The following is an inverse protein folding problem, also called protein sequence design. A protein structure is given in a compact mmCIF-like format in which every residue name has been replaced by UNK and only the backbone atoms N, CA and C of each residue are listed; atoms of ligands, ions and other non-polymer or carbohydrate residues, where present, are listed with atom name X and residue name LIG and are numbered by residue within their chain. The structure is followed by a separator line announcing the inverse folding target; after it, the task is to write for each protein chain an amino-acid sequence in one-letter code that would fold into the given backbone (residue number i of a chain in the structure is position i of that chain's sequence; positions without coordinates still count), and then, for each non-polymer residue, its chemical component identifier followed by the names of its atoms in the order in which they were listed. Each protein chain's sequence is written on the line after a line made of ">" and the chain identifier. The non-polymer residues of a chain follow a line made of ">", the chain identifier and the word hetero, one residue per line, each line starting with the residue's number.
data_IF_683931558445
#
_entry.id   IF_683931558445
#
_cell.length_a   1.000
_cell.length_b   1.000
_cell.length_c   1.000
_cell.angle_alpha   90.00
_cell.angle_beta   90.00
_cell.angle_gamma   90.00
#
_symmetry.space_group_name_H-M   'P 1'
#
loop_
_entity.id
_entity.type
_entity.pdbx_description
1 polymer ?
#
# COMPACT_ATOMS: atom_id res chain seq x y z
N UNK A 1 14.00 -3.39 -15.33
CA UNK A 1 12.70 -3.41 -15.13
C UNK A 1 12.50 -2.10 -14.71
N UNK A 2 11.33 -1.51 -14.97
CA UNK A 2 10.68 -0.60 -14.81
C UNK A 2 9.50 -0.40 -14.07
N UNK A 3 9.91 0.23 -12.98
CA UNK A 3 8.87 0.31 -12.05
C UNK A 3 8.03 2.06 -11.30
N UNK A 4 7.09 1.75 -11.35
CA UNK A 4 6.22 3.16 -10.70
C UNK A 4 6.09 3.10 -9.79
N UNK A 5 6.12 4.05 -8.40
CA UNK A 5 5.89 3.71 -7.20
C UNK A 5 5.15 5.13 -6.34
N UNK A 6 4.25 4.22 -5.65
CA UNK A 6 3.04 5.54 -4.77
C UNK A 6 3.18 5.43 -3.26
N UNK A 7 3.34 6.06 -2.44
CA UNK A 7 3.50 6.37 -1.11
C UNK A 7 5.10 6.11 -1.20
N UNK A 8 6.29 6.43 -1.58
CA UNK A 8 7.75 6.86 -1.19
C UNK A 8 7.77 6.88 -0.53
N UNK A 9 7.64 8.20 0.44
CA UNK A 9 7.94 8.50 1.49
C UNK A 9 7.77 8.23 2.76
N UNK A 10 6.57 7.11 2.77
CA UNK A 10 6.16 5.79 4.17
C UNK A 10 7.02 5.18 4.39
N UNK A 11 7.30 4.62 5.38
CA UNK A 11 8.13 3.81 6.08
C UNK A 11 8.00 2.17 4.89
N UNK A 12 6.96 1.78 4.21
CA UNK A 12 7.52 0.85 3.57
C UNK A 12 7.71 1.19 1.82
N UNK A 13 7.35 2.53 1.94
CA UNK A 13 7.71 2.48 0.19
C UNK A 13 9.07 3.22 0.32
N UNK A 14 9.56 4.04 1.25
CA UNK A 14 11.00 4.62 1.50
C UNK A 14 11.97 2.73 1.77
N UNK A 15 11.82 2.68 2.27
CA UNK A 15 12.78 0.97 2.24
C UNK A 15 12.78 0.36 0.42
N UNK A 16 11.20 0.17 0.43
CA UNK A 16 11.10 -0.46 -0.54
C UNK A 16 12.02 0.13 -2.23
N UNK A 17 11.83 1.69 -2.09
CA UNK A 17 12.39 2.33 -2.99
C UNK A 17 14.19 2.34 -2.49
N UNK A 18 14.53 2.21 -1.37
CA UNK A 18 16.07 2.32 -1.47
C UNK A 18 16.55 0.32 -1.82
N UNK A 19 14.98 -0.49 -1.91
CA UNK A 19 15.91 -1.61 -1.89
C UNK A 19 15.56 -2.18 -3.45
N UNK A 20 15.33 -1.55 -4.54
CA UNK A 20 14.72 -1.44 -5.57
C UNK A 20 16.07 -0.41 -6.51
N UNK A 21 16.61 0.34 -6.27
CA UNK A 21 17.34 1.02 -6.60
C UNK A 21 19.05 0.38 -6.15
N UNK A 22 19.02 -0.55 -5.16
CA UNK A 22 20.29 -1.08 -4.78
C UNK A 22 19.73 -2.75 -6.24
N UNK A 23 19.09 -2.72 -6.55
CA UNK A 23 19.33 -4.14 -7.76
C UNK A 23 19.00 -3.70 -8.86
N UNK A 24 19.37 -2.02 -9.37
CA UNK A 24 19.25 -1.71 -10.89
C UNK A 24 17.88 -1.83 -11.29
N UNK A 25 17.21 -1.35 -10.32
CA UNK A 25 15.56 -1.67 -10.66
C UNK A 25 15.36 0.06 -11.12
N UNK A 26 15.38 0.57 -12.31
CA UNK A 26 14.19 2.20 -12.49
C UNK A 26 13.03 2.33 -11.65
N UNK A 27 13.27 3.32 -11.02
CA UNK A 27 11.59 3.35 -10.00
C UNK A 27 11.58 5.36 -10.68
N UNK A 28 10.58 5.17 -10.93
CA UNK A 28 9.65 6.18 -11.06
C UNK A 28 8.72 6.88 -9.93
N UNK A 29 8.83 7.95 -9.47
CA UNK A 29 7.43 7.90 -8.34
C UNK A 29 6.13 8.96 -8.84
N UNK A 30 4.64 8.33 -7.90
CA UNK A 30 3.92 9.41 -8.11
C UNK A 30 4.17 9.96 -6.91
N UNK A 31 3.82 11.03 -6.84
CA UNK A 31 3.68 12.54 -5.94
C UNK A 31 2.52 13.61 -6.25
N UNK A 32 2.14 13.84 -4.41
CA UNK A 32 1.04 14.89 -5.24
C UNK A 32 1.82 16.51 -5.29
N UNK A 33 2.96 16.14 -4.81
CA UNK A 33 3.72 17.86 -5.04
C UNK A 33 4.94 17.43 -5.22
N UNK A 34 5.71 17.43 -6.36
CA UNK A 34 7.15 17.04 -7.07
C UNK A 34 8.23 17.93 -5.69
N UNK A 35 8.15 19.32 -6.03
CA UNK A 35 9.35 19.98 -4.55
C UNK A 35 9.31 19.54 -3.85
N UNK A 36 8.97 18.67 -3.43
CA UNK A 36 9.16 18.23 -1.85
C UNK A 36 9.81 17.12 -1.58
N UNK A 37 9.72 16.67 -2.14
CA UNK A 37 10.27 14.99 -2.54
C UNK A 37 11.29 14.57 -4.07
N UNK A 38 11.73 15.60 -4.33
CA UNK A 38 12.96 15.08 -5.21
C UNK A 38 12.62 14.14 -6.17
N UNK A 39 13.03 13.87 -7.05
CA UNK A 39 13.06 12.90 -8.17
C UNK A 39 14.42 11.83 -7.37
N UNK A 40 14.07 10.35 -7.34
CA UNK A 40 15.04 9.75 -7.20
C UNK A 40 16.09 9.80 -8.29
N UNK A 41 17.50 9.38 -7.45
CA UNK A 41 18.61 9.50 -8.42
C UNK A 41 18.21 8.33 -9.85
N UNK A 42 18.07 8.99 -10.87
CA UNK A 42 17.85 8.53 -12.29
C UNK A 42 16.55 7.87 -12.66
N UNK A 43 15.79 8.11 -11.80
CA UNK A 43 14.04 8.08 -11.87
C UNK A 43 13.31 9.49 -11.91
N UNK A 44 12.12 9.60 -11.96
CA UNK A 44 11.54 11.03 -12.26
C UNK A 44 10.39 11.06 -11.37
N UNK A 45 9.95 12.24 -10.49
CA UNK A 45 8.79 12.80 -9.87
C UNK A 45 7.68 12.90 -10.72
N UNK A 46 6.83 11.88 -11.04
CA UNK A 46 5.69 12.54 -11.89
C UNK A 46 4.33 12.94 -10.88
N UNK A 47 4.00 13.83 -10.77
CA UNK A 47 2.47 14.60 -10.15
C UNK A 47 1.36 13.55 -10.49
N UNK A 48 0.83 13.47 -9.57
CA UNK A 48 -1.03 13.25 -9.54
C UNK A 48 -1.80 14.20 -8.50
N UNK A 49 -3.22 13.97 -8.95
CA UNK A 49 -3.88 14.70 -7.83
C UNK A 49 -4.95 13.76 -7.41
N UNK A 50 -5.07 12.67 -6.49
CA UNK A 50 -6.14 11.17 -6.74
C UNK A 50 -7.81 12.19 -6.14
N UNK A 51 -7.59 13.19 -5.59
CA UNK A 51 -8.90 14.10 -4.82
C UNK A 51 -9.29 14.99 -6.30
N UNK A 52 -8.60 15.08 -7.11
CA UNK A 52 -9.38 15.80 -8.90
C UNK A 52 -9.24 15.00 -9.82
N UNK A 53 -8.88 13.84 -9.53
CA UNK A 53 -8.65 12.62 -10.68
C UNK A 53 -7.42 13.55 -11.62
N UNK A 54 -6.45 13.83 -10.99
CA UNK A 54 -5.28 14.21 -12.45
C UNK A 54 -4.16 13.59 -12.17
N UNK A 55 -4.30 12.96 -13.54
CA UNK A 55 -3.08 11.70 -14.05
C UNK A 55 -2.79 12.28 -15.42
N UNK A 56 -1.60 11.84 -15.69
CA UNK A 56 -1.62 12.46 -16.87
C UNK A 56 -1.40 10.80 -17.92
N UNK A 57 -2.13 10.03 -18.08
CA UNK A 57 -1.77 8.98 -18.84
C UNK A 57 -0.74 8.01 -19.71
N UNK A 58 -0.09 9.01 -20.55
CA UNK A 58 0.76 8.89 -21.12
C UNK A 58 2.32 8.73 -20.44
N UNK A 59 2.43 9.33 -19.15
CA UNK A 59 3.44 9.12 -17.68
C UNK A 59 3.41 7.72 -17.62
N UNK A 60 2.38 7.28 -17.69
CA UNK A 60 2.02 5.40 -17.03
C UNK A 60 2.54 4.58 -18.11
N UNK A 61 3.22 5.18 -19.33
CA UNK A 61 3.20 3.82 -20.54
C UNK A 61 4.45 3.02 -19.87
N UNK A 62 4.37 2.08 -20.30
CA UNK A 62 6.16 1.40 -20.13
C UNK A 62 6.49 1.26 -19.38
N UNK A 63 5.61 0.80 -17.87
CA UNK A 63 6.16 0.48 -16.21
C UNK A 63 5.79 -1.07 -17.00
N UNK A 64 6.69 -2.20 -16.23
CA UNK A 64 6.41 -3.36 -15.99
C UNK A 64 5.71 -3.78 -14.48
N UNK A 65 5.89 -3.27 -13.43
CA UNK A 65 5.11 -2.74 -12.12
C UNK A 65 4.50 -1.58 -12.02
N UNK A 66 3.66 -1.31 -11.16
CA UNK A 66 3.35 -0.34 -10.74
C UNK A 66 2.63 -0.82 -9.23
N UNK A 67 3.36 0.00 -8.25
CA UNK A 67 3.37 -0.28 -6.46
C UNK A 67 2.30 0.75 -5.65
N UNK A 68 1.70 0.49 -5.50
CA UNK A 68 0.73 1.60 -4.89
C UNK A 68 0.60 1.49 -3.38
N UNK A 69 1.22 2.06 -2.80
CA UNK A 69 1.58 2.07 -1.18
C UNK A 69 0.43 3.41 -0.40
N UNK A 70 0.72 4.57 -1.31
CA UNK A 70 -0.22 5.65 -0.86
C UNK A 70 -1.60 5.45 0.13
N UNK A 71 -1.65 5.95 0.94
CA UNK A 71 -2.93 6.06 2.10
C UNK A 71 -2.48 7.63 2.96
N UNK A 72 -3.45 7.59 3.28
CA UNK A 72 -3.82 8.74 4.55
C UNK A 72 -3.31 7.50 6.20
N UNK A 73 -2.41 8.20 6.58
CA UNK A 73 -2.19 7.45 8.26
C UNK A 73 -3.29 7.39 8.97
N UNK A 74 -2.93 6.44 9.23
CA UNK A 74 -4.42 5.89 10.09
C UNK A 74 -4.25 5.77 12.06
N UNK A 75 -2.80 5.95 11.87
CA UNK A 75 -2.14 5.90 13.38
C UNK A 75 -2.14 7.69 13.79
N UNK A 76 -2.51 8.75 13.05
CA UNK A 76 -2.17 10.07 13.56
C UNK A 76 -3.83 10.68 13.18
N UNK A 77 -3.75 11.25 15.09
CA UNK A 77 -4.84 12.05 15.24
C UNK A 77 -5.89 11.40 15.75
N UNK A 78 -6.97 12.31 16.20
CA UNK A 78 -8.15 11.30 16.73
C UNK A 78 -8.95 10.79 15.48
N UNK A 79 -9.66 9.41 15.25
CA UNK A 79 -11.07 9.44 14.32
C UNK A 79 -11.91 9.97 14.12
N UNK A 80 -11.94 11.40 14.21
CA UNK A 80 -13.44 12.29 13.32
C UNK A 80 -13.81 11.77 12.36
N UNK A 81 -15.20 12.03 12.01
CA UNK A 81 -15.86 11.46 10.66
C UNK A 81 -14.87 12.13 9.26
N UNK A 82 -14.62 13.27 9.25
CA UNK A 82 -13.60 13.93 8.37
C UNK A 82 -12.35 13.04 8.52
N UNK A 83 -11.22 12.92 9.20
CA UNK A 83 -9.93 11.38 9.15
C UNK A 83 -10.96 10.47 8.36
N UNK A 84 -12.28 9.70 8.94
CA UNK A 84 -12.34 8.87 8.57
C UNK A 84 -12.88 8.89 7.07
N UNK A 85 -13.11 10.05 6.72
CA UNK A 85 -13.50 9.95 5.13
C UNK A 85 -11.74 9.90 4.34
N UNK A 86 -11.00 10.67 4.74
CA UNK A 86 -9.65 10.66 4.08
C UNK A 86 -9.02 9.51 4.25
N UNK A 87 -9.15 8.99 5.25
CA UNK A 87 -8.62 7.47 5.65
C UNK A 87 -9.47 6.48 3.55
N UNK A 88 -10.37 6.57 4.06
CA UNK A 88 -11.00 5.71 2.81
C UNK A 88 -10.84 6.55 1.03
N UNK A 89 -11.09 7.85 1.15
CA UNK A 89 -11.00 8.27 0.21
C UNK A 89 -9.47 8.82 -0.50
N UNK A 90 -8.49 8.62 0.25
CA UNK A 90 -6.94 8.49 -0.18
C UNK A 90 -7.13 7.14 -0.70
N UNK A 91 -7.17 5.74 -0.40
CA UNK A 91 -7.25 4.88 -0.76
C UNK A 91 -8.00 4.60 -2.07
N UNK A 92 -9.46 4.69 -1.49
CA UNK A 92 -10.19 4.42 -3.16
C UNK A 92 -10.20 5.27 -4.01
N UNK A 93 -10.27 6.28 -4.00
CA UNK A 93 -10.19 7.41 -5.01
C UNK A 93 -8.51 7.36 -6.20
N UNK A 94 -7.39 6.79 -5.21
CA UNK A 94 -6.46 6.70 -5.47
C UNK A 94 -5.99 5.57 -6.36
N UNK A 95 -6.40 4.49 -5.61
CA UNK A 95 -6.62 3.28 -5.79
C UNK A 95 -7.26 3.23 -7.79
N UNK A 96 -8.64 3.50 -7.66
CA UNK A 96 -9.79 4.00 -8.87
C UNK A 96 -8.90 4.74 -9.78
N UNK A 97 -8.35 5.85 -9.24
CA UNK A 97 -7.51 6.74 -10.56
C UNK A 97 -6.56 5.76 -10.71
N UNK A 98 -5.55 5.14 -10.42
CA UNK A 98 -4.66 4.42 -11.43
C UNK A 98 -5.16 3.14 -11.71
N UNK A 99 -6.03 2.31 -11.39
CA UNK A 99 -6.35 1.66 -11.76
C UNK A 99 -6.92 1.31 -13.00
N UNK A 100 -7.89 3.01 -13.27
CA UNK A 100 -9.22 3.41 -14.84
C UNK A 100 -7.82 4.09 -15.63
N UNK A 101 -6.50 4.18 -14.96
CA UNK A 101 -5.57 5.24 -15.91
C UNK A 101 -4.67 3.35 -16.65
N UNK A 102 -4.20 2.71 -16.10
CA UNK A 102 -4.17 1.53 -16.08
C UNK A 102 -4.96 0.53 -17.31
N UNK A 103 -6.41 0.63 -17.05
CA UNK A 103 -7.12 -0.13 -18.03
C UNK A 103 -6.97 1.10 -19.02
N UNK A 104 -6.62 2.07 -19.33
CA UNK A 104 -6.59 3.03 -20.36
C UNK A 104 -5.03 2.95 -21.33
N UNK A 105 -4.03 2.35 -20.67
CA UNK A 105 -2.72 2.25 -21.28
C UNK A 105 -2.44 1.42 -22.49
N UNK A 106 -2.22 1.42 -23.40
CA UNK A 106 -1.61 0.36 -24.47
C UNK A 106 -0.77 -0.41 -24.17
N UNK A 107 0.11 0.05 -23.50
CA UNK A 107 1.59 -0.95 -22.90
C UNK A 107 0.89 -1.28 -21.52
N UNK A 108 0.09 -2.10 -21.26
CA UNK A 108 -0.47 -2.29 -19.81
C UNK A 108 1.20 -2.87 -18.74
N UNK A 109 0.90 -2.69 -17.24
CA UNK A 109 2.00 -2.97 -16.97
C UNK A 109 1.68 -4.62 -16.60
N UNK A 110 2.53 -5.77 -15.95
CA UNK A 110 2.67 -6.93 -15.88
C UNK A 110 1.77 -7.02 -14.57
N UNK A 111 2.16 -6.13 -13.53
CA UNK A 111 1.35 -6.42 -12.33
C UNK A 111 1.30 -5.18 -11.58
N UNK A 112 0.23 -4.82 -11.16
CA UNK A 112 -0.67 -4.06 -10.33
C UNK A 112 -0.26 -4.55 -9.00
N UNK A 113 0.53 -4.01 -7.79
CA UNK A 113 1.03 -4.42 -6.73
C UNK A 113 0.22 -2.92 -5.89
N UNK A 114 -1.25 -4.06 -4.96
CA UNK A 114 -2.09 -2.35 -4.23
C UNK A 114 -2.03 -2.88 -3.08
N UNK A 115 -1.57 -1.95 -1.87
CA UNK A 115 -1.70 -2.29 -0.75
C UNK A 115 -3.19 -2.31 0.09
N UNK A 116 -3.62 -3.06 0.77
CA UNK A 116 -4.45 -3.49 1.53
C UNK A 116 -4.17 -3.90 3.08
N UNK A 117 -4.87 -4.39 3.90
CA UNK A 117 -4.75 -4.53 5.51
C UNK A 117 -5.45 -5.59 5.68
N UNK A 118 -4.91 -6.63 6.69
CA UNK A 118 -5.67 -8.07 7.59
C UNK A 118 -6.93 -7.19 8.20
N UNK A 119 -7.23 -5.97 8.07
CA UNK A 119 -8.41 -5.22 8.68
C UNK A 119 -9.40 -5.47 8.08
N UNK A 120 -9.39 -5.81 6.76
CA UNK A 120 -10.16 -6.80 5.71
C UNK A 120 -11.37 -7.91 6.22
N UNK A 121 -10.59 -8.80 7.36
CA UNK A 121 -11.20 -9.55 7.91
C UNK A 121 -12.36 -8.90 9.47
N UNK A 122 -11.60 -7.61 9.79
CA UNK A 122 -12.36 -7.21 11.23
C UNK A 122 -12.10 -8.15 11.94
N UNK A 123 -12.60 -8.16 13.36
CA UNK A 123 -12.53 -8.77 14.88
C UNK A 123 -13.17 -10.30 13.96
N UNK A 124 -12.48 -11.32 14.26
CA UNK A 124 -13.30 -13.07 14.28
C UNK A 124 -12.73 -13.85 15.03
N UNK A 125 -12.31 -13.10 16.16
CA UNK A 125 -11.93 -14.22 16.82
C UNK A 125 -10.86 -15.31 16.80
N UNK A 126 -11.10 -16.18 17.26
CA UNK A 126 -10.12 -17.49 17.20
C UNK A 126 -10.32 -18.40 15.73
N UNK A 127 -11.11 -17.50 14.99
CA UNK A 127 -11.30 -17.89 13.62
C UNK A 127 -10.21 -18.16 12.79
N UNK A 128 -9.56 -18.73 12.12
CA UNK A 128 -8.95 -19.72 11.07
C UNK A 128 -9.23 -18.75 9.52
N UNK A 129 -8.48 -17.41 9.40
CA UNK A 129 -9.16 -17.09 8.25
C UNK A 129 -7.56 -17.03 7.10
N UNK A 130 -8.08 -17.35 5.75
CA UNK A 130 -7.54 -17.28 4.76
C UNK A 130 -7.47 -15.90 3.92
N UNK A 131 -6.97 -16.01 2.13
CA UNK A 131 -7.52 -15.16 1.51
C UNK A 131 -8.68 -15.13 0.97
N UNK A 132 -9.24 -16.44 1.22
CA UNK A 132 -11.01 -16.60 0.43
C UNK A 132 -12.10 -16.37 1.42
N UNK A 133 -11.15 -16.13 2.74
CA UNK A 133 -12.58 -15.79 3.64
C UNK A 133 -13.32 -14.27 3.29
N UNK A 134 -14.49 -14.05 3.82
CA UNK A 134 -15.19 -13.24 3.84
C UNK A 134 -14.67 -11.98 4.78
N UNK A 135 -14.96 -10.63 3.81
CA UNK A 135 -14.70 -9.81 4.60
C UNK A 135 -15.16 -9.23 6.13
N UNK A 136 -14.95 -8.82 6.95
CA UNK A 136 -15.58 -8.28 8.11
C UNK A 136 -16.48 -7.74 7.55
N UNK A 137 -16.85 -7.39 9.28
CA UNK A 137 -17.63 -6.17 9.66
C UNK A 137 -16.76 -4.65 10.37
N UNK A 138 -17.32 -3.32 10.14
CA UNK A 138 -17.14 -2.43 10.92
C UNK A 138 -16.39 -1.49 9.48
N UNK A 139 -15.57 0.14 10.06
CA UNK A 139 -15.13 0.82 9.61
C UNK A 139 -13.80 0.33 8.21
N UNK A 140 -13.00 -0.32 9.18
CA UNK A 140 -11.69 -0.71 8.43
C UNK A 140 -12.10 -1.32 7.41
N UNK A 141 -13.15 -2.59 7.86
CA UNK A 141 -13.55 -4.10 6.76
C UNK A 141 -13.83 -3.24 5.67
N UNK A 142 -15.11 -2.48 5.64
CA UNK A 142 -15.61 -1.57 4.62
C UNK A 142 -14.52 -0.86 3.65
N UNK A 143 -13.53 -0.31 4.51
CA UNK A 143 -12.51 0.61 3.78
C UNK A 143 -11.65 -0.60 3.05
N UNK A 144 -11.10 -1.64 4.01
CA UNK A 144 -10.11 -2.39 2.39
C UNK A 144 -11.02 -3.31 1.71
N UNK A 145 -12.19 -3.51 1.59
CA UNK A 145 -13.35 -3.76 0.93
C UNK A 145 -13.11 -3.16 -0.35
N UNK A 146 -13.79 -1.79 -0.23
CA UNK A 146 -13.88 -0.61 -1.43
C UNK A 146 -12.82 -0.50 -2.08
N UNK A 147 -11.35 -0.23 -1.21
CA UNK A 147 -9.79 -0.32 -1.83
C UNK A 147 -9.25 -1.51 -2.56
N UNK A 148 -9.81 -2.47 -2.58
CA UNK A 148 -9.36 -3.79 -3.12
C UNK A 148 -10.49 -4.02 -4.67
N UNK A 149 -11.67 -3.70 -3.98
CA UNK A 149 -13.00 -3.74 -5.28
C UNK A 149 -12.40 -1.85 -6.09
N UNK A 150 -11.38 -1.06 -5.77
CA UNK A 150 -11.25 -0.11 -6.59
C UNK A 150 -10.66 -0.39 -7.79
N UNK A 151 -9.71 -1.35 -7.37
CA UNK A 151 -8.77 -2.27 -8.77
C UNK A 151 -9.27 -2.97 -9.97
N UNK A 152 -10.89 -3.18 -10.03
CA UNK A 152 -11.33 -3.80 -10.91
C UNK A 152 -10.71 -3.57 -12.27
N UNK A 153 -10.98 -1.42 -12.71
CA UNK A 153 -10.54 -1.49 -14.15
C UNK A 153 -9.34 -2.21 -14.22
N UNK A 154 -8.32 -2.30 -13.32
CA UNK A 154 -7.20 -2.61 -13.95
C UNK A 154 -6.85 -4.56 -14.27
N UNK A 155 -7.61 -5.36 -13.30
CA UNK A 155 -8.04 -6.54 -13.26
C UNK A 155 -9.17 -7.28 -14.97
N UNK A 156 -9.78 -6.44 -15.17
CA UNK A 156 -11.16 -6.43 -16.10
C UNK A 156 -10.13 -6.57 -17.95
N UNK A 157 -9.11 -5.65 -17.86
CA UNK A 157 -8.24 -5.46 -19.04
C UNK A 157 -7.19 -6.58 -18.51
N UNK A 158 -7.16 -7.88 -17.99
CA UNK A 158 -6.26 -8.91 -18.02
C UNK A 158 -4.65 -8.62 -17.34
N UNK A 159 -4.43 -7.18 -16.09
CA UNK A 159 -3.34 -6.88 -15.77
C UNK A 159 -3.50 -7.82 -14.22
N UNK A 160 -2.10 -8.22 -14.18
CA UNK A 160 -2.44 -9.00 -12.60
C UNK A 160 -2.49 -8.06 -11.59
N UNK A 161 -3.45 -8.38 -10.73
CA UNK A 161 -3.54 -7.03 -9.49
C UNK A 161 -3.18 -8.23 -8.48
N UNK A 162 -2.54 -7.50 -7.32
CA UNK A 162 -2.17 -8.13 -6.28
C UNK A 162 -2.56 -7.33 -5.28
N UNK A 163 -3.45 -7.45 -3.99
CA UNK A 163 -4.19 -7.30 -3.16
C UNK A 163 -3.44 -7.57 -2.01
N UNK A 164 -2.35 -6.77 -1.07
CA UNK A 164 -1.19 -7.01 0.18
C UNK A 164 -2.13 -6.84 1.26
N UNK A 165 -2.87 -8.11 1.91
CA UNK A 165 -3.43 -7.24 3.16
C UNK A 165 -2.26 -7.50 4.53
N UNK A 166 -1.44 -6.61 4.19
CA UNK A 166 -0.48 -6.12 5.22
C UNK A 166 -0.96 -5.94 6.59
N UNK A 167 -0.38 -6.94 7.15
CA UNK A 167 -0.40 -6.81 8.80
C UNK A 167 0.22 -5.48 9.59
N UNK A 168 0.50 -5.89 11.09
CA UNK A 168 1.22 -4.70 11.76
C UNK A 168 2.72 -5.04 10.75
N UNK A 169 3.12 -3.47 10.31
CA UNK A 169 4.45 -3.31 9.77
C UNK A 169 5.77 -3.33 10.90
N UNK A 170 6.61 -4.14 11.42
CA UNK A 170 7.42 -3.88 12.67
C UNK A 170 8.98 -3.60 11.95
N UNK A 171 9.07 -2.08 12.37
CA UNK A 171 10.36 -1.71 12.45
C UNK A 171 11.11 -0.36 13.20
N UNK A 172 12.66 -0.73 13.70
CA UNK A 172 12.69 0.16 14.81
C UNK A 172 12.61 1.67 14.29
N UNK A 173 12.65 1.76 12.86
CA UNK A 173 12.63 3.13 12.49
C UNK A 173 11.45 3.91 12.30
N UNK A 174 10.60 3.13 12.46
CA UNK A 174 9.25 4.21 12.60
C UNK A 174 8.14 2.81 12.96
N UNK A 175 6.86 3.61 12.67
CA UNK A 175 5.42 3.03 12.26
C UNK A 175 5.23 2.51 14.04
N UNK A 176 4.27 1.36 14.47
CA UNK A 176 3.76 0.73 15.23
C UNK A 176 5.07 0.88 17.05
N UNK A 177 5.93 -0.10 16.12
CA UNK A 177 6.99 -0.91 16.78
C UNK A 177 8.09 0.68 17.24
N UNK A 178 8.46 1.56 16.44
CA UNK A 178 8.94 2.79 17.02
C UNK A 178 8.24 3.44 17.78
N UNK A 179 6.82 3.50 17.78
CA UNK A 179 6.36 4.20 19.16
C UNK A 179 6.34 3.71 20.26
N UNK A 180 6.19 2.29 19.95
CA UNK A 180 5.63 1.10 21.54
C UNK A 180 7.16 1.38 22.33
N UNK A 181 8.53 1.76 21.71
CA UNK A 181 9.88 0.92 21.92
C UNK A 181 9.92 2.02 23.26
N UNK A 182 9.58 3.17 23.25
CA UNK A 182 10.37 4.03 24.31
C UNK A 182 9.39 3.99 25.42
N UNK A 183 8.05 4.01 25.47
CA UNK A 183 7.66 3.65 26.47
C UNK A 183 7.73 2.42 27.34
N UNK A 184 8.10 1.24 26.18
CA UNK A 184 8.83 -0.23 26.82
C UNK A 184 10.38 0.26 27.75
N UNK A 185 11.24 0.68 27.14
CA UNK A 185 12.37 1.88 27.55
C UNK A 185 12.59 2.23 29.03
N UNK A 186 11.11 2.46 28.96
CA UNK A 186 11.04 3.71 29.96
C UNK A 186 10.70 2.70 31.57
N UNK A 187 10.56 1.24 31.41
CA UNK A 187 9.57 0.93 32.00
C UNK A 187 8.21 1.05 32.30
N UNK A 188 7.77 1.74 31.24
CA UNK A 188 6.51 2.07 31.55
C UNK A 188 5.39 1.29 30.40
N UNK A 189 5.69 0.36 29.87
CA UNK A 189 5.17 -0.57 28.99
C UNK A 189 4.16 -1.33 29.52
N UNK A 190 2.97 -2.11 29.12
CA UNK A 190 1.87 -2.68 29.64
C UNK A 190 0.93 -3.49 28.72
N UNK A 191 0.20 -4.38 29.10
CA UNK A 191 -0.82 -4.96 28.37
C UNK A 191 -1.65 -3.84 27.71
N UNK A 192 -1.93 -4.02 26.80
CA UNK A 192 -3.03 -3.21 25.85
C UNK A 192 -4.58 -3.92 25.44
N UNK A 193 -5.38 -3.64 25.74
CA UNK A 193 -6.56 -3.89 26.19
C UNK A 193 -6.75 -5.64 26.82
N UNK A 194 -7.08 -6.64 26.58
CA UNK A 194 -7.29 -7.69 27.51
C UNK A 194 -5.76 -8.29 27.37
N UNK A 195 -4.91 -7.95 25.85
CA UNK A 195 -3.55 -8.78 26.10
C UNK A 195 -3.91 -10.43 24.82
N UNK A 196 -4.92 -10.55 24.74
CA UNK A 196 -5.69 -11.62 24.12
C UNK A 196 -5.84 -11.46 22.68
N UNK A 197 -6.23 -10.78 22.11
CA UNK A 197 -6.07 -10.14 21.19
C UNK A 197 -5.04 -10.76 19.48
N UNK A 198 -5.41 -11.81 18.75
CA UNK A 198 -4.37 -11.90 17.52
C UNK A 198 -4.01 -10.49 17.08
N UNK A 199 -2.82 -10.51 16.64
CA UNK A 199 -2.59 -9.60 16.32
C UNK A 199 -1.06 -9.75 15.02
N UNK A 200 -1.73 -9.88 13.37
CA UNK A 200 -1.05 -9.91 12.29
C UNK A 200 0.19 -9.03 12.65
N UNK A 201 1.37 -9.26 12.20
CA UNK A 201 2.47 -9.08 12.03
C UNK A 201 3.29 -9.05 10.91
N UNK A 202 4.53 -8.37 10.07
CA UNK A 202 5.19 -8.64 9.28
C UNK A 202 6.63 -7.79 9.85
N UNK A 203 7.65 -8.19 9.08
CA UNK A 203 9.17 -7.09 9.44
C UNK A 203 8.89 -6.67 8.20
N UNK A 204 9.73 -5.24 8.49
CA UNK A 204 9.86 -4.05 7.05
C UNK A 204 9.99 -4.68 6.00
N UNK A 205 11.60 -5.93 6.33
CA UNK A 205 12.05 -6.47 5.06
C UNK A 205 11.65 -7.27 4.59
N UNK A 206 10.94 -8.18 5.18
CA UNK A 206 10.35 -9.36 4.76
C UNK A 206 8.89 -8.85 3.62
N UNK A 207 8.50 -7.51 4.32
CA UNK A 207 7.33 -7.27 3.41
C UNK A 207 7.87 -6.67 2.10
N UNK A 208 9.01 -5.90 1.85
CA UNK A 208 9.68 -5.30 1.04
C UNK A 208 10.01 -6.46 0.04
N UNK A 209 10.64 -7.21 0.65
CA UNK A 209 10.70 -8.90 -0.06
C UNK A 209 9.67 -9.02 -0.54
N UNK A 210 8.84 -10.06 0.13
CA UNK A 210 7.37 -10.07 -0.51
C UNK A 210 6.85 -9.17 -1.70
N UNK A 211 6.46 -8.00 -1.36
CA UNK A 211 6.51 -6.82 -2.78
C UNK A 211 7.46 -6.91 -4.02
N UNK A 212 8.77 -7.27 -3.94
CA UNK A 212 9.16 -7.50 -4.84
C UNK A 212 9.31 -8.90 -5.52
N UNK A 213 8.74 -9.91 -5.08
CA UNK A 213 8.30 -11.09 -5.14
C UNK A 213 6.92 -11.15 -5.88
N UNK A 214 5.73 -10.87 -5.62
CA UNK A 214 4.95 -10.49 -6.20
C UNK A 214 4.66 -9.08 -7.41
N UNK A 215 6.04 -8.50 -7.92
CA UNK A 215 6.12 -7.60 -9.08
C UNK A 215 6.58 -8.54 -9.96
N UNK A 216 7.30 -9.51 -9.80
CA UNK A 216 8.31 -10.56 -10.50
C UNK A 216 7.68 -12.12 -10.82
N UNK A 217 6.90 -12.58 -9.80
CA UNK A 217 6.60 -14.35 -10.07
C UNK A 217 5.62 -14.76 -11.28
N UNK A 218 5.82 -14.88 -12.44
CA UNK A 218 5.03 -15.36 -13.06
C UNK A 218 3.44 -16.63 -12.69
N UNK A 219 3.84 -16.99 -11.56
CA UNK A 219 3.28 -18.14 -11.33
C UNK A 219 1.70 -17.80 -11.06
N UNK A 220 0.97 -16.58 -11.59
CA UNK A 220 -0.41 -16.04 -11.32
C UNK A 220 -0.63 -15.73 -12.83
N UNK A 221 -0.01 -16.29 -13.53
CA UNK A 221 -0.49 -15.77 -15.10
C UNK A 221 -1.60 -17.09 -16.01
N UNK A 222 -2.23 -17.77 -15.22
CA UNK A 222 -3.66 -18.18 -15.41
C UNK A 222 -4.94 -18.04 -15.25
#
# INVERSE_FOLDING_TARGET
>A
MKVLLTGSTGLVGSALLQKLRSADVQVDILVRHPRVNGAPPGGKAIQWNPVTGVLDSNSLEGYDAIVHLAGENIAEGRWTKQKMARIRDSRVQGTKLLASTIARLERKPLAFICASAVGFYGDRGNELLTEGSQPGKGFLANVCRAWEEACAPATDVGVRVVNLRIGMVLSAKGGALGKMLLPFQLGLGGRIGSGEQWMSWIELGDLVALIRHAMTDPADRK
#
